data_IF_073115054887
#
_entry.id   IF_073115054887
#
_cell.length_a   1.000
_cell.length_b   1.000
_cell.length_c   1.000
_cell.angle_alpha   90.00
_cell.angle_beta   90.00
_cell.angle_gamma   90.00
#
_symmetry.space_group_name_H-M   'P 1'
#
loop_
_entity.id
_entity.type
_entity.pdbx_description
1 polymer ?
#
# COMPACT_ATOMS: atom_id res chain seq x y z
N UNK A 1 -36.51 -16.56 -17.69
CA UNK A 1 -35.11 -17.60 -16.82
C UNK A 1 -34.59 -18.12 -18.03
N UNK A 2 -33.25 -18.52 -18.17
CA UNK A 2 -32.28 -18.45 -17.15
C UNK A 2 -30.98 -17.51 -16.82
N UNK A 3 -30.17 -17.33 -16.48
CA UNK A 3 -29.94 -18.27 -15.34
C UNK A 3 -28.41 -17.52 -14.41
N UNK A 4 -28.10 -16.81 -13.53
CA UNK A 4 -27.28 -16.78 -11.98
C UNK A 4 -26.66 -15.76 -12.73
N UNK A 5 -25.93 -14.74 -12.44
CA UNK A 5 -24.73 -13.64 -12.49
C UNK A 5 -23.54 -14.77 -11.23
N UNK A 6 -22.63 -14.79 -11.28
CA UNK A 6 -21.57 -15.29 -10.82
C UNK A 6 -21.50 -14.24 -9.27
N UNK A 7 -21.10 -15.20 -8.26
CA UNK A 7 -20.65 -14.38 -6.60
C UNK A 7 -19.61 -14.20 -7.48
N UNK A 8 -18.69 -13.38 -7.97
CA UNK A 8 -17.65 -12.69 -8.19
C UNK A 8 -17.37 -12.00 -9.07
N UNK A 9 -18.16 -11.62 -9.32
CA UNK A 9 -18.02 -9.89 -10.58
C UNK A 9 -17.54 -8.84 -9.23
N UNK A 10 -16.39 -8.68 -9.87
CA UNK A 10 -15.37 -7.22 -9.31
C UNK A 10 -16.19 -6.13 -10.20
N UNK A 11 -16.77 -4.95 -9.19
CA UNK A 11 -17.03 -4.20 -10.24
C UNK A 11 -15.32 -3.33 -10.76
N UNK A 12 -15.49 -2.71 -11.70
CA UNK A 12 -14.48 -2.16 -12.46
C UNK A 12 -13.61 -1.17 -11.72
N UNK A 13 -12.19 -1.81 -11.93
CA UNK A 13 -11.26 -1.31 -11.05
C UNK A 13 -11.35 0.71 -11.24
N UNK A 14 -11.47 1.46 -9.70
CA UNK A 14 -10.68 2.40 -10.43
C UNK A 14 -9.98 2.79 -10.67
N UNK A 15 -9.55 4.26 -11.92
CA UNK A 15 -9.17 4.47 -12.41
C UNK A 15 -7.68 4.97 -11.81
N UNK A 16 -6.50 4.01 -11.87
CA UNK A 16 -5.41 4.65 -11.11
C UNK A 16 -4.47 5.84 -11.93
N UNK A 17 -4.95 6.26 -10.94
CA UNK A 17 -4.12 7.93 -11.78
C UNK A 17 -2.76 7.70 -10.71
N UNK A 18 -1.65 7.53 -11.96
CA UNK A 18 -0.46 7.52 -12.22
C UNK A 18 0.54 9.02 -12.32
N UNK A 19 0.47 9.51 -11.39
CA UNK A 19 0.72 11.29 -11.35
C UNK A 19 2.03 10.98 -11.76
N UNK A 20 2.59 11.61 -12.88
CA UNK A 20 3.61 12.31 -13.50
C UNK A 20 3.80 13.90 -13.13
N UNK A 21 4.78 14.18 -12.50
CA UNK A 21 5.18 15.29 -12.30
C UNK A 21 7.11 15.45 -11.65
N UNK A 22 7.81 15.91 -12.31
CA UNK A 22 9.57 16.80 -12.01
C UNK A 22 9.59 16.98 -10.37
N UNK A 23 10.54 16.86 -10.10
CA UNK A 23 11.52 16.78 -9.03
C UNK A 23 10.92 18.20 -7.67
N UNK A 24 10.20 17.81 -6.04
CA UNK A 24 11.00 18.13 -5.48
C UNK A 24 10.79 17.15 -3.90
N UNK A 25 11.69 16.64 -3.20
CA UNK A 25 11.49 15.27 -2.27
C UNK A 25 10.70 15.75 -0.62
N UNK A 26 9.85 16.71 -0.97
CA UNK A 26 8.79 16.16 -0.01
C UNK A 26 7.39 16.28 -0.31
N UNK A 27 6.95 16.91 -1.64
CA UNK A 27 5.91 16.45 -2.07
C UNK A 27 5.72 15.54 -3.11
N UNK A 28 6.79 14.76 -3.62
CA UNK A 28 7.17 13.37 -4.64
C UNK A 28 6.34 12.44 -4.20
N UNK A 29 5.24 11.62 -4.70
CA UNK A 29 4.97 10.26 -4.32
C UNK A 29 5.41 9.35 -3.95
N UNK A 30 6.94 9.42 -4.27
CA UNK A 30 8.36 8.87 -3.65
C UNK A 30 8.02 8.97 -2.05
N UNK A 31 7.72 9.67 -1.47
CA UNK A 31 8.23 10.10 0.32
C UNK A 31 8.07 9.35 1.11
N UNK A 32 8.71 8.78 1.89
CA UNK A 32 9.23 7.86 2.69
C UNK A 32 7.96 8.21 3.43
N UNK A 33 6.91 6.93 3.99
CA UNK A 33 6.10 6.85 4.72
C UNK A 33 6.30 5.80 5.81
N UNK A 34 5.37 5.95 7.18
CA UNK A 34 5.61 5.22 8.23
C UNK A 34 4.09 4.77 8.20
N UNK A 35 4.16 3.08 8.22
CA UNK A 35 2.77 2.79 8.74
C UNK A 35 2.51 2.44 9.96
N UNK A 36 1.82 2.85 11.28
CA UNK A 36 2.13 2.88 12.37
C UNK A 36 0.91 1.85 12.54
N UNK A 37 0.75 0.56 13.76
CA UNK A 37 0.24 0.01 14.35
C UNK A 37 -0.44 0.50 15.53
N UNK A 38 -0.66 -0.66 16.64
CA UNK A 38 -0.60 0.10 18.03
C UNK A 38 -0.13 0.63 18.57
N UNK A 39 0.12 1.40 19.68
CA UNK A 39 1.27 2.55 20.47
C UNK A 39 2.23 3.15 19.42
N UNK A 40 1.81 3.20 18.63
CA UNK A 40 2.62 3.96 17.64
C UNK A 40 3.83 3.46 17.05
N UNK A 41 3.53 2.39 17.21
CA UNK A 41 4.50 1.02 16.67
C UNK A 41 5.11 1.03 14.72
N UNK A 42 6.14 1.38 14.49
CA UNK A 42 6.11 0.70 12.86
C UNK A 42 5.80 -0.72 12.56
N UNK A 43 4.69 -0.57 11.34
CA UNK A 43 4.43 -1.61 11.18
C UNK A 43 5.76 -2.49 9.76
N UNK A 44 5.59 -3.12 10.02
CA UNK A 44 6.70 -3.75 9.02
C UNK A 44 6.46 -4.92 8.48
N UNK A 45 6.74 -5.84 7.13
CA UNK A 45 6.67 -6.79 6.60
C UNK A 45 7.52 -7.58 6.91
N UNK A 46 7.39 -8.46 7.32
CA UNK A 46 8.55 -10.01 7.57
C UNK A 46 8.45 -10.60 6.89
N UNK A 47 10.24 -11.64 7.07
CA UNK A 47 10.30 -12.25 5.61
C UNK A 47 9.63 -13.32 5.09
N UNK A 48 8.20 -13.65 5.58
CA UNK A 48 7.71 -14.66 5.31
C UNK A 48 6.20 -13.57 5.12
N UNK A 49 6.39 -12.74 4.38
CA UNK A 49 5.24 -11.74 4.01
C UNK A 49 4.41 -10.99 4.70
N UNK A 50 4.36 -11.32 5.96
CA UNK A 50 3.18 -10.63 6.75
C UNK A 50 3.25 -9.38 7.57
N UNK A 51 2.34 -9.02 7.35
CA UNK A 51 2.88 -7.70 8.64
C UNK A 51 3.12 -7.94 9.86
N UNK A 52 3.48 -6.90 10.55
CA UNK A 52 3.96 -6.90 11.92
C UNK A 52 2.83 -6.73 13.36
N UNK A 53 2.53 -6.14 12.29
CA UNK A 53 0.95 -5.69 13.32
C UNK A 53 -0.72 -4.66 12.22
N UNK A 54 -1.48 -4.42 12.89
CA UNK A 54 -2.42 -4.25 11.83
C UNK A 54 -2.11 -2.88 11.95
N UNK A 55 -2.08 -2.27 10.53
CA UNK A 55 -1.84 -0.97 10.30
C UNK A 55 -3.29 -0.04 11.16
N UNK A 56 -2.74 0.72 11.81
CA UNK A 56 -3.54 1.91 12.16
C UNK A 56 -3.83 3.32 11.83
N UNK A 57 -2.49 4.07 11.32
CA UNK A 57 -1.75 5.32 11.26
C UNK A 57 -1.28 5.01 10.04
N UNK A 58 -1.13 5.94 9.05
CA UNK A 58 -0.21 6.48 7.63
C UNK A 58 0.39 8.24 8.41
N UNK A 59 1.53 7.87 8.44
CA UNK A 59 2.25 8.77 8.84
C UNK A 59 3.11 9.16 7.35
N UNK A 60 2.83 10.68 6.46
CA UNK A 60 3.15 11.41 5.52
C UNK A 60 3.81 12.72 6.01
N UNK A 61 5.30 12.89 5.79
CA UNK A 61 5.87 14.26 6.39
C UNK A 61 5.13 14.40 8.08
N UNK A 62 4.64 15.48 8.05
CA UNK A 62 4.00 16.50 9.20
C UNK A 62 2.59 15.64 9.41
N UNK A 63 2.10 14.88 8.18
CA UNK A 63 0.81 14.31 8.51
C UNK A 63 0.27 13.49 8.93
N UNK A 64 -0.15 12.79 9.62
CA UNK A 64 -0.58 11.52 10.27
C UNK A 64 -2.22 11.32 9.98
N UNK A 65 -2.79 10.51 8.86
CA UNK A 65 -3.86 9.82 8.65
C UNK A 65 -4.52 9.03 9.15
N UNK A 66 -5.68 8.85 9.90
CA UNK A 66 -6.19 7.24 10.08
C UNK A 66 -6.53 6.37 9.06
N UNK A 67 -6.09 5.26 9.37
CA UNK A 67 -6.48 3.67 8.45
C UNK A 67 -7.48 3.66 8.77
N UNK A 68 -8.50 3.49 7.86
CA UNK A 68 -10.06 2.77 8.40
C UNK A 68 -10.08 1.34 8.08
N UNK A 69 -9.54 1.07 6.78
CA UNK A 69 -9.74 -0.65 5.92
C UNK A 69 -8.09 -0.53 5.49
N UNK A 70 -7.32 -1.83 5.17
CA UNK A 70 -6.64 -2.26 4.63
C UNK A 70 -6.88 -3.73 4.01
N UNK A 71 -6.29 -3.98 3.04
CA UNK A 71 -5.86 -5.15 2.42
C UNK A 71 -4.32 -5.42 1.82
N UNK A 72 -3.95 -6.60 2.18
CA UNK A 72 -2.36 -7.09 1.45
C UNK A 72 -1.84 -7.46 3.00
N UNK A 73 -0.69 -7.21 3.13
CA UNK A 73 0.55 -7.29 2.05
C UNK A 73 0.44 -8.26 1.43
N UNK A 74 0.68 -7.91 -0.14
CA UNK A 74 0.61 -8.58 -1.15
C UNK A 74 2.64 -8.96 -1.84
N UNK A 75 3.25 -10.01 -1.07
CA UNK A 75 4.57 -10.12 -1.54
C UNK A 75 4.08 -10.20 -3.40
N UNK A 76 5.29 -9.45 -3.78
CA UNK A 76 5.87 -9.45 -5.16
C UNK A 76 7.39 -9.85 -5.35
N UNK A 77 7.13 -11.23 -5.92
CA UNK A 77 8.60 -11.67 -6.32
C UNK A 77 8.78 -11.57 -7.84
N UNK A 78 9.67 -10.07 -8.13
CA UNK A 78 9.61 -10.26 -9.55
C UNK A 78 11.11 -10.99 -9.92
N UNK A 79 11.42 -10.97 -11.23
CA UNK A 79 12.68 -11.59 -11.72
C UNK A 79 13.18 -12.89 -10.59
N UNK A 80 12.04 -14.10 -10.76
CA UNK A 80 12.57 -15.26 -9.61
C UNK A 80 13.86 -15.80 -10.18
N UNK A 81 13.85 -15.60 -11.68
CA UNK A 81 14.66 -16.26 -12.19
C UNK A 81 16.29 -16.02 -12.33
N UNK A 82 16.69 -14.33 -11.64
CA UNK A 82 17.67 -13.62 -11.46
C UNK A 82 17.61 -13.18 -9.81
N UNK A 83 18.91 -12.46 -9.39
CA UNK A 83 18.38 -11.54 -8.21
C UNK A 83 17.15 -10.40 -8.48
N UNK A 84 16.18 -11.00 -8.00
CA UNK A 84 14.89 -10.46 -7.65
C UNK A 84 14.35 -9.63 -6.96
N UNK A 85 13.81 -8.49 -7.68
CA UNK A 85 13.09 -7.68 -6.54
C UNK A 85 12.27 -7.74 -5.66
N UNK A 86 12.39 -8.06 -4.87
CA UNK A 86 11.56 -8.56 -3.95
C UNK A 86 10.78 -7.50 -2.50
N UNK A 87 9.49 -7.58 -2.85
CA UNK A 87 8.64 -6.33 -1.70
C UNK A 87 7.63 -6.79 -1.91
N UNK A 88 6.72 -6.08 -0.87
CA UNK A 88 5.39 -5.70 -0.89
C UNK A 88 4.38 -4.91 -1.23
N UNK A 89 3.02 -5.03 -1.24
CA UNK A 89 1.89 -3.81 -2.17
C UNK A 89 1.23 -3.92 -0.96
N UNK A 90 0.60 -3.05 -0.35
CA UNK A 90 0.03 -2.67 0.89
C UNK A 90 -1.49 -1.72 0.30
N UNK A 91 -2.30 -2.31 0.24
CA UNK A 91 -3.49 -0.95 -0.27
C UNK A 91 -3.97 -0.76 1.66
N UNK A 92 -4.32 0.68 1.84
CA UNK A 92 -5.31 1.42 2.53
C UNK A 92 -5.82 2.41 2.31
N UNK A 93 -7.02 2.50 3.10
CA UNK A 93 -7.81 3.48 2.88
C UNK A 93 -8.01 4.40 4.06
N UNK A 94 -8.05 5.76 3.74
CA UNK A 94 -7.98 6.66 5.45
C UNK A 94 -9.15 7.25 5.16
N UNK A 95 -9.32 8.50 6.22
CA UNK A 95 -10.40 9.44 5.94
C UNK A 95 -10.21 10.11 4.89
N UNK A 96 -9.20 10.33 4.23
CA UNK A 96 -8.63 11.49 3.38
C UNK A 96 -8.86 10.83 1.76
N UNK A 97 -8.63 9.41 1.63
CA UNK A 97 -8.91 8.66 0.10
C UNK A 97 -7.88 7.53 0.40
N UNK A 98 -7.93 6.70 -0.69
CA UNK A 98 -6.92 5.34 -0.89
C UNK A 98 -5.71 5.46 -1.29
N UNK A 99 -4.71 4.33 -0.82
CA UNK A 99 -3.08 4.85 -1.26
C UNK A 99 -2.81 3.02 -1.30
N UNK A 100 -1.85 2.70 -2.53
CA UNK A 100 -1.13 1.56 -2.86
C UNK A 100 0.29 1.75 -2.39
N UNK A 101 0.55 1.37 -1.26
CA UNK A 101 2.07 1.08 -0.56
C UNK A 101 2.96 0.08 -1.26
N UNK A 102 4.07 0.70 -1.50
CA UNK A 102 4.90 -0.48 -1.46
C UNK A 102 5.87 -0.35 -0.36
N UNK A 103 6.69 -1.60 0.34
CA UNK A 103 7.26 -2.10 1.19
C UNK A 103 9.18 -2.41 0.19
N UNK A 104 9.60 -2.43 0.41
CA UNK A 104 10.52 -2.89 0.39
C UNK A 104 12.04 -2.44 1.32
N UNK A 105 12.64 -3.49 1.39
CA UNK A 105 13.77 -3.65 2.95
C UNK A 105 12.89 -2.73 4.15
N UNK A 106 11.48 -3.14 4.38
CA UNK A 106 10.77 -2.25 5.67
C UNK A 106 10.76 -0.85 5.29
N UNK A 107 11.12 -0.19 4.22
CA UNK A 107 10.87 0.83 3.84
C UNK A 107 9.64 1.07 2.67
N UNK A 108 8.68 1.61 3.95
CA UNK A 108 7.54 2.15 2.87
C UNK A 108 7.30 3.11 1.81
N UNK A 109 6.69 3.12 0.93
CA UNK A 109 6.32 4.51 -0.15
C UNK A 109 5.11 4.82 -0.24
N UNK A 110 4.47 5.30 -1.31
CA UNK A 110 3.08 5.66 -1.60
C UNK A 110 3.70 5.07 -3.44
N UNK A 111 2.73 4.13 -3.85
CA UNK A 111 2.88 3.63 -5.41
C UNK A 111 2.27 4.83 -6.42
N UNK A 112 0.82 4.57 -5.42
CA UNK A 112 -0.24 5.34 -6.45
C UNK A 112 -1.57 5.55 -4.69
N UNK A 113 -2.21 6.89 -5.34
CA UNK A 113 -3.44 7.13 -4.91
C UNK A 113 -4.46 7.37 -5.68
N UNK A 114 -5.62 7.16 -5.28
CA UNK A 114 -7.32 6.66 -5.37
C UNK A 114 -8.40 7.72 -4.34
#
# INVERSE_FOLDING_TARGET
QPTTQWRGELPAPLPATVGEIANPSAGHPAAAIAVLGDHEQPVHVTGRGLMSDSPQRLRWGNRTLSIRGWAGPWPVDEQWWAEGKRYARLQIATDEGAYLLVCKGQKWRIEATY
#
